data_IF_870102245258
#
_entry.id   IF_870102245258
#
_cell.length_a   1.000
_cell.length_b   1.000
_cell.length_c   1.000
_cell.angle_alpha   90.00
_cell.angle_beta   90.00
_cell.angle_gamma   90.00
#
_symmetry.space_group_name_H-M   'P 1'
#
loop_
_entity.id
_entity.type
_entity.pdbx_description
1 polymer ?
#
# COMPACT_ATOMS: atom_id res chain seq x y z
N UNK A 1 12.53 -17.10 -11.75
CA UNK A 1 11.51 -17.27 -10.84
C UNK A 1 10.42 -16.58 -11.23
N UNK A 2 8.71 -17.06 -11.09
CA UNK A 2 7.83 -16.89 -10.83
C UNK A 2 7.66 -15.84 -9.89
N UNK A 3 7.15 -14.22 -10.63
CA UNK A 3 6.72 -13.19 -9.50
C UNK A 3 5.26 -13.70 -9.04
N UNK A 4 5.35 -14.14 -8.21
CA UNK A 4 4.34 -14.51 -7.33
C UNK A 4 3.50 -13.37 -6.80
N UNK A 5 2.15 -12.61 -7.19
CA UNK A 5 1.48 -11.27 -6.50
C UNK A 5 0.48 -11.97 -5.73
N UNK A 6 0.35 -11.38 -5.29
CA UNK A 6 -0.80 -11.15 -4.22
C UNK A 6 -1.95 -9.89 -4.59
N UNK A 7 -2.86 -10.12 -4.97
CA UNK A 7 -4.13 -9.19 -4.66
C UNK A 7 -4.49 -8.85 -3.13
N UNK A 8 -4.45 -7.50 -2.73
CA UNK A 8 -4.66 -7.25 -1.53
C UNK A 8 -5.97 -6.31 -1.77
N UNK A 9 -6.58 -6.45 -0.83
CA UNK A 9 -8.29 -6.11 -0.79
C UNK A 9 -7.88 -5.12 0.74
N UNK A 10 -7.81 -3.81 0.69
CA UNK A 10 -7.24 -2.86 1.96
C UNK A 10 -8.65 -1.76 1.74
N UNK A 11 -9.13 -2.20 3.37
CA UNK A 11 -10.70 -1.15 3.30
C UNK A 11 -10.03 -0.53 5.08
N UNK A 12 -10.47 0.84 4.91
CA UNK A 12 -10.79 1.50 6.06
C UNK A 12 -11.88 0.73 6.92
N UNK A 13 -11.56 1.37 8.28
CA UNK A 13 -12.84 0.54 9.19
C UNK A 13 -13.44 1.48 9.60
N UNK A 14 -14.57 2.15 10.27
CA UNK A 14 -15.22 3.18 10.56
C UNK A 14 -15.45 4.24 9.91
N UNK A 15 -15.50 3.89 8.50
CA UNK A 15 -15.84 5.19 7.19
C UNK A 15 -17.73 4.97 6.65
N UNK A 16 -17.91 5.79 6.81
CA UNK A 16 -18.93 6.03 6.09
C UNK A 16 -19.46 7.10 5.09
N UNK A 17 -19.06 7.33 3.43
CA UNK A 17 -19.00 5.75 2.69
C UNK A 17 -17.87 5.05 2.70
N UNK A 18 -18.06 3.66 2.56
CA UNK A 18 -16.89 2.80 2.79
C UNK A 18 -15.70 3.00 1.73
N UNK A 19 -14.50 3.12 2.72
CA UNK A 19 -13.28 3.60 1.47
C UNK A 19 -12.44 2.52 1.32
N UNK A 20 -11.98 1.71 0.23
CA UNK A 20 -11.31 1.05 -0.29
C UNK A 20 -10.33 1.32 -1.38
N UNK A 21 -9.58 0.22 -1.14
CA UNK A 21 -8.34 -0.07 -2.71
C UNK A 21 -8.17 -1.32 -3.03
N UNK A 22 -7.66 -1.72 -3.70
CA UNK A 22 -7.03 -2.64 -4.47
C UNK A 22 -5.95 -2.73 -4.81
N UNK A 23 -4.99 -3.49 -4.30
CA UNK A 23 -3.00 -2.99 -4.70
C UNK A 23 -2.76 -4.49 -5.44
N UNK A 24 -1.71 -4.89 -6.25
CA UNK A 24 -1.20 -5.62 -6.61
C UNK A 24 0.36 -5.69 -5.89
N UNK A 25 0.86 -6.32 -5.15
CA UNK A 25 2.07 -6.70 -4.53
C UNK A 25 2.89 -8.38 -4.88
N UNK A 26 3.99 -7.95 -4.57
CA UNK A 26 4.98 -8.85 -5.16
C UNK A 26 4.93 -10.52 -3.08
N UNK A 27 4.48 -11.21 -3.40
CA UNK A 27 4.40 -12.04 -2.27
C UNK A 27 5.53 -12.21 -1.59
N UNK A 28 7.08 -11.92 -1.76
CA UNK A 28 8.22 -11.74 -1.42
C UNK A 28 8.33 -10.23 -0.33
N UNK A 29 7.65 -9.02 -0.63
CA UNK A 29 7.55 -7.87 -0.05
C UNK A 29 7.21 -8.17 1.20
N UNK A 30 8.91 -7.15 1.67
CA UNK A 30 8.87 -7.17 3.20
C UNK A 30 7.10 -6.38 3.78
N UNK A 31 7.07 -6.15 5.25
CA UNK A 31 6.31 -5.25 5.59
C UNK A 31 6.79 -3.68 5.68
N UNK A 32 7.61 -3.28 5.42
CA UNK A 32 8.01 -1.90 5.16
C UNK A 32 7.41 -1.77 3.58
N UNK A 33 7.56 -2.00 3.03
CA UNK A 33 7.37 -1.71 1.24
C UNK A 33 5.99 -2.11 1.51
N UNK A 34 4.94 -2.91 2.05
CA UNK A 34 3.93 -3.18 2.06
C UNK A 34 3.03 -1.95 3.24
N UNK A 35 3.71 -1.40 3.91
CA UNK A 35 3.18 -0.22 4.47
C UNK A 35 3.23 1.22 3.93
N UNK A 36 4.20 1.23 2.86
CA UNK A 36 4.88 2.07 1.68
C UNK A 36 3.73 1.87 1.16
N UNK A 37 2.78 0.67 0.47
CA UNK A 37 2.09 0.73 -0.78
C UNK A 37 0.51 1.24 0.02
N UNK A 38 0.64 0.50 1.06
CA UNK A 38 -0.97 1.06 1.67
C UNK A 38 -1.11 2.73 1.79
N UNK A 39 0.28 3.36 2.62
CA UNK A 39 0.32 4.37 2.38
C UNK A 39 -0.30 5.34 1.14
N UNK A 40 0.66 5.14 -0.10
CA UNK A 40 0.68 5.66 -1.23
C UNK A 40 -1.26 5.35 -2.02
N UNK A 41 -1.94 3.67 -1.70
CA UNK A 41 -2.95 3.57 -2.19
C UNK A 41 -3.79 4.52 -1.19
N UNK A 42 -3.84 4.90 -0.30
CA UNK A 42 -4.91 5.58 0.36
C UNK A 42 -5.07 7.21 0.51
N UNK A 43 -3.76 7.76 -0.64
CA UNK A 43 -3.31 8.90 -0.65
C UNK A 43 -2.39 9.69 0.70
N UNK A 44 -2.45 8.69 1.74
CA UNK A 44 -1.80 9.04 3.00
C UNK A 44 -0.20 10.20 2.86
N UNK A 45 0.14 11.20 3.24
CA UNK A 45 1.32 11.61 3.26
C UNK A 45 2.23 11.31 4.30
N UNK A 46 2.00 9.80 4.35
CA UNK A 46 3.01 9.45 5.38
C UNK A 46 4.42 8.81 4.67
N UNK A 47 5.69 9.44 4.68
CA UNK A 47 6.78 9.05 4.53
C UNK A 47 6.58 8.79 2.91
N UNK A 48 6.50 9.61 1.45
CA UNK A 48 6.53 9.86 0.50
C UNK A 48 8.03 10.60 0.63
N UNK A 49 9.23 9.48 1.08
CA UNK A 49 10.32 10.42 1.60
C UNK A 49 10.87 11.78 0.81
N UNK A 50 10.97 12.60 1.97
CA UNK A 50 11.54 13.83 2.28
C UNK A 50 12.79 13.81 1.96
N UNK A 51 13.76 12.65 2.34
CA UNK A 51 14.82 12.45 2.05
C UNK A 51 15.45 12.09 0.45
N UNK A 52 14.25 11.89 -0.29
CA UNK A 52 14.40 11.58 -1.73
C UNK A 52 14.19 12.65 -3.08
N UNK A 53 13.98 14.03 -2.45
CA UNK A 53 14.42 15.50 -2.68
C UNK A 53 15.87 15.35 -3.22
N UNK A 54 16.39 15.77 -4.06
CA UNK A 54 17.73 15.91 -4.10
C UNK A 54 18.45 17.16 -3.65
#
# INVERSE_FOLDING_TARGET
MTEIIARLHIALADTDPFIWRRVDVPVDTNLKMLHDVIQGAMGWLGELMPWKRP
#
